data_IF_364162733097
#
_entry.id   IF_364162733097
#
_cell.length_a   1.000
_cell.length_b   1.000
_cell.length_c   1.000
_cell.angle_alpha   90.00
_cell.angle_beta   90.00
_cell.angle_gamma   90.00
#
_symmetry.space_group_name_H-M   'P 1'
#
loop_
_entity.id
_entity.type
_entity.pdbx_description
1 polymer ?
#
# COMPACT_ATOMS: atom_id res chain seq x y z
N UNK A 1 -26.48 15.57 12.56
CA UNK A 1 -26.20 14.49 11.58
C UNK A 1 -25.55 15.39 10.49
N UNK A 2 -24.45 15.05 9.46
CA UNK A 2 -23.53 14.95 8.54
C UNK A 2 -23.13 16.33 8.14
N UNK A 3 -22.03 16.63 7.45
CA UNK A 3 -20.78 16.22 7.11
C UNK A 3 -19.41 16.61 7.14
N UNK A 4 -17.95 16.16 7.87
CA UNK A 4 -17.16 16.41 7.24
C UNK A 4 -16.69 16.31 6.08
N UNK A 5 -15.98 17.13 5.19
CA UNK A 5 -16.10 17.49 4.01
C UNK A 5 -14.15 16.71 3.56
N UNK A 6 -14.22 16.31 2.46
CA UNK A 6 -12.74 15.64 1.61
C UNK A 6 -12.38 17.06 1.20
N UNK A 7 -10.96 17.44 1.84
CA UNK A 7 -10.03 18.61 1.55
C UNK A 7 -9.84 18.28 0.16
N UNK A 8 -9.27 17.26 -0.84
CA UNK A 8 -8.73 16.95 -1.73
C UNK A 8 -9.63 16.88 -3.22
N UNK A 9 -10.68 18.10 -3.60
CA UNK A 9 -10.99 17.93 -4.89
C UNK A 9 -11.40 19.59 -5.12
N UNK A 10 -10.51 20.69 -5.50
CA UNK A 10 -10.65 21.72 -6.05
C UNK A 10 -9.60 22.18 -6.75
N UNK A 11 -10.18 22.81 -7.92
CA UNK A 11 -9.11 23.91 -8.61
C UNK A 11 -8.17 23.08 -9.66
N UNK A 12 -8.39 22.59 -10.88
CA UNK A 12 -7.79 23.42 -11.58
C UNK A 12 -8.80 22.38 -13.28
N UNK A 13 -9.53 23.66 -13.96
CA UNK A 13 -9.58 23.30 -15.07
C UNK A 13 -8.54 23.18 -16.37
N UNK A 14 -8.93 22.19 -17.79
CA UNK A 14 -8.05 22.25 -18.54
C UNK A 14 -7.09 21.35 -18.89
N UNK A 15 -7.18 19.77 -18.66
CA UNK A 15 -6.25 18.62 -19.31
C UNK A 15 -7.19 17.70 -19.82
N UNK A 16 -7.79 18.49 -21.40
CA UNK A 16 -8.45 17.59 -22.40
C UNK A 16 -7.31 17.06 -23.36
N UNK A 17 -6.90 15.78 -23.59
CA UNK A 17 -5.55 15.34 -24.36
C UNK A 17 -4.82 14.45 -23.55
N UNK A 18 -4.27 13.56 -23.19
CA UNK A 18 -3.42 12.86 -22.94
C UNK A 18 -3.52 11.69 -24.23
N UNK A 19 -2.56 11.25 -24.49
CA UNK A 19 -2.36 10.21 -25.84
C UNK A 19 -1.97 8.94 -24.55
N UNK A 20 -2.98 7.50 -24.82
CA UNK A 20 -2.93 6.53 -24.39
C UNK A 20 -1.55 5.94 -23.86
N UNK A 21 -0.80 6.04 -23.32
CA UNK A 21 0.31 5.26 -23.89
C UNK A 21 0.13 3.46 -23.32
N UNK A 22 -0.11 2.77 -24.54
CA UNK A 22 0.02 1.45 -24.34
C UNK A 22 0.98 1.10 -24.20
N UNK A 23 1.23 0.71 -22.40
CA UNK A 23 2.12 0.16 -21.68
C UNK A 23 2.16 -1.25 -22.05
N UNK A 24 2.29 -1.81 -23.21
CA UNK A 24 3.01 -2.97 -23.31
C UNK A 24 3.52 -3.47 -21.64
N UNK A 25 2.49 -4.40 -20.70
CA UNK A 25 3.04 -5.00 -19.73
C UNK A 25 3.72 -6.27 -20.17
N UNK A 26 5.37 -6.55 -20.18
CA UNK A 26 5.63 -8.24 -20.34
C UNK A 26 5.27 -8.69 -19.22
N UNK A 27 5.44 -9.76 -19.94
CA UNK A 27 4.42 -11.32 -19.43
C UNK A 27 5.95 -11.35 -18.24
N UNK A 28 5.62 -10.49 -16.79
CA UNK A 28 6.11 -11.94 -15.96
C UNK A 28 5.69 -12.81 -15.57
N UNK A 29 6.85 -14.01 -15.20
CA UNK A 29 6.69 -15.02 -15.08
C UNK A 29 6.22 -15.54 -13.61
N UNK A 30 5.12 -16.59 -13.99
CA UNK A 30 3.72 -16.49 -12.71
C UNK A 30 4.58 -17.56 -11.73
N UNK A 31 5.31 -17.78 -10.36
CA UNK A 31 5.54 -18.53 -9.87
C UNK A 31 3.92 -18.76 -9.01
N UNK A 32 3.22 -19.94 -9.16
CA UNK A 32 2.09 -20.08 -8.71
C UNK A 32 2.29 -20.45 -7.26
N UNK A 33 2.33 -19.00 -6.55
CA UNK A 33 1.84 -18.74 -5.35
C UNK A 33 0.31 -18.69 -5.18
N UNK A 34 -0.07 -19.62 -4.17
CA UNK A 34 -1.82 -19.54 -4.13
C UNK A 34 -2.44 -18.25 -3.89
N UNK A 35 -3.06 -17.67 -4.24
CA UNK A 35 -3.58 -16.21 -4.04
C UNK A 35 -4.71 -16.26 -2.98
N UNK A 36 -4.38 -15.85 -2.16
CA UNK A 36 -5.71 -16.14 -1.31
C UNK A 36 -6.56 -14.61 -1.33
N UNK A 37 -7.90 -15.11 -1.47
CA UNK A 37 -9.00 -13.32 -1.08
C UNK A 37 -9.74 -13.77 0.17
N UNK A 38 -9.68 -12.77 0.76
CA UNK A 38 -10.75 -12.79 1.97
C UNK A 38 -11.33 -11.50 2.13
N UNK A 39 -12.11 -11.40 1.88
CA UNK A 39 -13.23 -10.30 2.58
C UNK A 39 -13.52 -9.75 4.09
N UNK A 40 -12.94 -10.77 4.79
CA UNK A 40 -13.02 -10.67 6.18
C UNK A 40 -12.22 -9.63 6.92
N UNK A 41 -11.20 -9.36 6.28
CA UNK A 41 -10.20 -8.63 6.52
C UNK A 41 -10.51 -6.96 5.95
N UNK A 42 -11.77 -7.27 5.47
CA UNK A 42 -12.38 -5.65 4.88
C UNK A 42 -11.43 -5.14 4.15
N UNK A 43 -11.85 -4.06 3.37
CA UNK A 43 -11.27 -3.47 1.87
C UNK A 43 -9.88 -2.91 1.68
N UNK A 44 -9.13 -3.16 0.44
CA UNK A 44 -8.40 -2.67 0.33
C UNK A 44 -8.33 -1.43 0.39
N UNK A 45 -7.31 -0.35 1.44
CA UNK A 45 -7.48 0.84 1.42
C UNK A 45 -6.54 1.79 0.38
N UNK A 46 -6.19 1.11 -0.69
CA UNK A 46 -5.29 1.73 -1.80
C UNK A 46 -6.20 1.34 -3.11
N UNK A 47 -6.57 0.31 -3.64
CA UNK A 47 -7.74 -0.31 -4.49
C UNK A 47 -8.69 0.34 -4.15
N UNK A 48 -9.67 0.22 -2.73
CA UNK A 48 -10.92 0.31 -2.40
C UNK A 48 -11.48 -0.99 -2.73
N UNK A 49 -10.83 -2.14 -3.43
CA UNK A 49 -11.64 -3.47 -3.56
C UNK A 49 -11.93 -3.96 -2.14
N UNK A 50 -13.31 -4.28 -1.81
CA UNK A 50 -13.81 -4.94 -0.80
C UNK A 50 -13.17 -6.32 -0.44
N UNK A 51 -12.49 -7.40 -1.51
CA UNK A 51 -12.25 -8.16 -1.25
C UNK A 51 -10.84 -8.18 -1.94
N UNK A 52 -9.81 -7.95 -0.85
CA UNK A 52 -8.34 -8.14 -1.26
C UNK A 52 -7.93 -9.25 -1.40
N UNK A 53 -6.51 -9.30 -2.49
CA UNK A 53 -6.15 -10.34 -2.74
C UNK A 53 -4.99 -10.11 -1.99
N UNK A 54 -4.62 -11.33 -1.91
CA UNK A 54 -3.47 -11.87 -0.77
C UNK A 54 -3.50 -10.50 0.49
N UNK A 55 -4.53 -10.53 1.20
CA UNK A 55 -4.47 -9.53 2.02
C UNK A 55 -3.55 -9.21 3.02
N UNK A 56 -3.08 -7.89 2.84
CA UNK A 56 -1.61 -7.76 4.05
C UNK A 56 -1.78 -6.54 4.99
N UNK A 57 -1.05 -6.31 5.95
CA UNK A 57 -1.03 -5.82 7.43
C UNK A 57 0.41 -4.90 7.19
N UNK A 58 0.41 -4.01 7.76
CA UNK A 58 1.98 -2.83 8.24
C UNK A 58 2.10 -4.07 9.56
N UNK A 59 3.47 -4.27 9.44
CA UNK A 59 4.27 -4.85 10.53
C UNK A 59 4.29 -4.38 11.95
N UNK A 60 3.82 -3.24 11.86
CA UNK A 60 3.88 -2.02 13.17
C UNK A 60 2.80 -1.57 13.93
N UNK A 61 1.50 -0.75 13.24
CA UNK A 61 0.58 -0.79 13.28
C UNK A 61 -0.89 -2.23 13.41
N UNK A 62 -0.25 -2.85 12.58
CA UNK A 62 -0.57 -4.55 12.39
C UNK A 62 -2.38 -4.32 11.80
N UNK A 63 -2.48 -2.77 11.33
CA UNK A 63 -3.98 -2.82 10.69
C UNK A 63 -3.26 -3.63 9.06
N UNK A 64 -4.43 -4.11 8.62
CA UNK A 64 -4.91 -3.71 6.93
C UNK A 64 -4.87 -2.86 6.24
N UNK A 65 -3.74 -3.07 5.25
CA UNK A 65 -3.20 -2.10 4.49
C UNK A 65 -3.86 -2.76 3.17
N UNK A 66 -3.97 -3.26 2.87
CA UNK A 66 -4.96 -3.90 2.18
C UNK A 66 -4.10 -5.25 0.89
N UNK A 67 -4.68 -4.99 -0.43
CA UNK A 67 -3.89 -5.95 -1.59
C UNK A 67 -2.07 -6.14 -1.23
N UNK A 68 -1.14 -7.38 -1.32
CA UNK A 68 -0.13 -7.27 -1.72
C UNK A 68 0.89 -6.13 -2.94
N UNK A 69 0.15 -6.47 -4.14
CA UNK A 69 0.41 -5.85 -5.11
C UNK A 69 -0.04 -4.71 -5.04
N UNK A 70 -1.32 -3.92 -4.23
CA UNK A 70 -1.38 -2.49 -4.24
C UNK A 70 -0.67 -1.74 -3.29
N UNK A 71 -0.13 -1.92 -2.25
CA UNK A 71 1.04 -2.02 -1.26
C UNK A 71 2.48 -1.44 -1.80
N UNK A 72 3.11 -2.73 -3.05
CA UNK A 72 3.81 -2.90 -4.08
C UNK A 72 3.82 -1.53 -4.66
N UNK A 73 2.80 -1.05 -5.11
CA UNK A 73 2.24 -0.02 -5.77
C UNK A 73 2.78 1.53 -5.29
N UNK A 74 2.18 1.47 -4.46
CA UNK A 74 2.18 2.79 -3.10
C UNK A 74 3.12 3.03 -3.13
N UNK A 75 4.08 2.04 -2.00
CA UNK A 75 5.70 2.69 -2.47
C UNK A 75 6.64 3.21 -3.60
N UNK A 76 6.31 1.99 -4.70
CA UNK A 76 6.81 2.40 -6.14
C UNK A 76 6.63 3.89 -6.72
N UNK A 77 5.62 4.27 -6.11
CA UNK A 77 4.83 5.19 -6.60
C UNK A 77 5.95 6.66 -6.81
N UNK A 78 6.33 6.45 -5.07
CA UNK A 78 7.20 7.92 -4.69
C UNK A 78 8.69 7.76 -5.22
N UNK A 79 8.92 6.42 -6.14
CA UNK A 79 9.72 6.16 -6.68
C UNK A 79 10.29 6.68 -8.52
N UNK A 80 9.05 6.61 -9.06
CA UNK A 80 8.13 7.21 -10.18
C UNK A 80 8.69 8.80 -10.61
N UNK A 81 8.60 9.61 -9.64
CA UNK A 81 8.78 10.81 -9.44
C UNK A 81 10.22 11.55 -8.97
N UNK A 82 10.94 10.96 -9.48
CA UNK A 82 11.69 12.13 -10.23
C UNK A 82 12.70 11.80 -11.44
N UNK A 83 12.75 12.99 -12.22
CA UNK A 83 13.52 12.97 -13.40
C UNK A 83 15.21 12.30 -12.66
N UNK A 84 16.13 12.02 -14.26
CA UNK A 84 16.94 11.17 -13.79
C UNK A 84 18.12 12.04 -13.21
N UNK A 85 18.15 12.85 -13.00
CA UNK A 85 18.81 14.08 -12.34
C UNK A 85 18.35 14.45 -11.08
N UNK A 86 17.14 13.81 -10.49
CA UNK A 86 17.23 14.39 -9.02
C UNK A 86 17.30 12.62 -7.81
N UNK A 87 17.29 11.88 -8.72
CA UNK A 87 18.02 10.24 -8.24
C UNK A 87 18.86 10.32 -7.48
N UNK A 88 19.54 11.24 -8.00
CA UNK A 88 21.12 11.42 -7.12
C UNK A 88 21.37 12.28 -5.94
N UNK A 89 20.19 12.61 -5.46
CA UNK A 89 20.85 13.65 -4.02
C UNK A 89 20.39 12.47 -2.83
N UNK A 90 22.04 12.33 -2.32
CA UNK A 90 21.75 10.97 -1.12
C UNK A 90 21.34 11.85 0.39
N UNK A 91 20.23 13.18 -0.12
CA UNK A 91 19.25 13.54 1.09
C UNK A 91 18.30 14.12 0.48
N UNK A 92 17.04 13.54 -0.10
CA UNK A 92 16.24 13.12 -0.50
C UNK A 92 14.98 12.89 1.04
N UNK A 93 14.37 13.53 1.41
CA UNK A 93 13.40 13.36 2.52
C UNK A 93 12.60 11.87 2.02
N UNK A 94 12.03 11.19 3.02
CA UNK A 94 11.18 9.91 2.42
C UNK A 94 10.25 10.50 2.26
N UNK A 95 9.44 10.45 0.93
CA UNK A 95 8.38 10.62 0.87
C UNK A 95 7.18 10.13 1.23
N UNK A 96 5.29 10.23 1.14
CA UNK A 96 4.49 10.14 1.73
C UNK A 96 4.33 8.46 1.33
N UNK A 97 5.09 8.08 0.38
CA UNK A 97 4.68 7.55 -0.21
C UNK A 97 5.46 5.53 0.22
N UNK A 98 6.66 6.29 0.94
CA UNK A 98 7.65 5.43 1.55
C UNK A 98 7.20 5.52 2.93
N UNK A 99 6.34 5.15 3.47
CA UNK A 99 5.58 5.23 5.03
C UNK A 99 3.95 4.40 4.35
N UNK A 100 3.97 3.65 5.50
CA UNK A 100 2.39 2.71 5.45
C UNK A 100 1.08 3.91 5.64
N UNK A 101 0.77 3.63 5.38
CA UNK A 101 -1.05 4.70 4.42
C UNK A 101 -1.87 4.99 5.52
N UNK A 102 -1.64 4.07 6.81
CA UNK A 102 -2.64 3.86 7.59
C UNK A 102 -1.99 4.40 9.13
N UNK A 103 -0.48 4.06 9.28
CA UNK A 103 0.19 4.68 11.02
C UNK A 103 1.37 5.45 10.16
N UNK A 104 1.86 5.57 9.17
CA UNK A 104 2.99 6.74 8.81
C UNK A 104 4.06 5.94 9.05
N UNK A 105 4.45 5.46 9.48
CA UNK A 105 5.64 4.07 9.70
C UNK A 105 6.14 4.71 8.38
N UNK A 106 7.68 4.99 8.60
CA UNK A 106 8.39 4.61 7.64
C UNK A 106 9.29 3.48 7.04
N UNK A 107 8.87 3.34 5.82
CA UNK A 107 9.45 1.44 5.26
C UNK A 107 10.85 2.01 5.14
N UNK A 108 11.66 1.27 5.39
CA UNK A 108 13.21 1.24 4.49
C UNK A 108 13.90 1.02 3.31
N UNK A 109 13.89 -0.24 2.94
CA UNK A 109 13.78 -0.42 1.57
C UNK A 109 12.91 -1.24 1.04
N UNK A 110 12.00 -1.92 1.69
CA UNK A 110 10.62 -1.89 0.96
C UNK A 110 9.18 -1.79 1.66
N UNK A 111 8.15 -2.10 1.64
CA UNK A 111 6.78 -2.20 2.11
C UNK A 111 7.04 -3.32 3.20
N UNK A 112 6.81 -2.97 4.61
CA UNK A 112 6.94 -3.80 5.62
C UNK A 112 6.04 -4.35 6.04
N UNK A 113 5.43 -5.04 5.12
CA UNK A 113 3.90 -5.54 5.32
C UNK A 113 4.02 -7.06 5.50
N UNK A 114 3.26 -7.64 6.34
CA UNK A 114 2.72 -9.15 6.22
C UNK A 114 1.41 -9.93 5.82
N UNK A 115 1.33 -10.85 5.43
CA UNK A 115 -0.40 -11.30 5.55
C UNK A 115 -0.88 -11.37 6.80
N UNK A 116 -1.94 -10.76 6.61
CA UNK A 116 -2.68 -10.41 7.58
C UNK A 116 -2.92 -11.82 8.75
N UNK A 117 -3.23 -13.03 8.17
CA UNK A 117 -3.50 -14.28 9.10
C UNK A 117 -2.48 -14.55 9.96
N UNK A 118 -0.84 -14.48 9.70
CA UNK A 118 -0.02 -14.65 9.94
C UNK A 118 0.28 -12.67 11.79
N UNK A 119 -0.19 -12.25 11.05
CA UNK A 119 -0.32 -11.16 11.88
C UNK A 119 -0.99 -11.26 13.01
N UNK A 120 -2.36 -11.73 12.92
CA UNK A 120 -3.77 -12.15 13.73
C UNK A 120 -3.13 -13.35 14.83
N UNK A 121 -2.47 -14.34 14.30
CA UNK A 121 -1.62 -15.65 15.13
C UNK A 121 -0.42 -14.45 16.20
N UNK A 122 0.11 -13.79 15.88
CA UNK A 122 1.30 -13.47 16.90
C UNK A 122 0.60 -12.62 17.34
N UNK A 123 -0.31 -12.20 17.39
CA UNK A 123 -0.96 -11.24 18.43
C UNK A 123 -1.69 -12.13 19.56
N UNK A 124 -2.62 -13.03 19.03
CA UNK A 124 -3.36 -14.20 20.00
C UNK A 124 -2.09 -14.96 20.64
N UNK A 125 -0.81 -14.49 20.48
CA UNK A 125 0.45 -15.40 21.34
C UNK A 125 0.54 -14.62 22.10
N UNK A 126 0.54 -13.00 21.67
CA UNK A 126 1.12 -12.23 22.64
C UNK A 126 0.27 -11.96 24.04
N UNK A 127 -0.96 -11.80 23.51
CA UNK A 127 -2.26 -11.59 24.32
C UNK A 127 -1.85 -12.93 25.49
N UNK A 128 -1.55 -14.45 25.31
CA UNK A 128 -1.73 -15.64 25.64
C UNK A 128 -0.27 -15.17 27.10
N UNK A 129 0.98 -15.09 26.33
CA UNK A 129 1.87 -15.02 27.24
C UNK A 129 1.60 -13.56 28.50
N UNK A 130 0.87 -12.87 28.16
CA UNK A 130 0.73 -11.60 29.46
C UNK A 130 -0.24 -12.06 30.34
N UNK A 131 -1.00 -13.20 30.01
CA UNK A 131 -2.14 -13.41 30.85
C UNK A 131 -1.70 -14.44 31.52
N UNK A 132 -0.56 -14.85 31.52
CA UNK A 132 0.38 -16.40 32.84
C UNK A 132 1.43 -15.49 33.42
#
# INVERSE_FOLDING_TARGET
MNPVGCIYCKQLAGCHNQPRLSFEIGSSKKSKTKQRKSAEWGSCAICLDDEPVDPVGCVYCRQLVGCRSCANRWYNAGHLLPSPRERSTVNRPPTNNERCPLCRHEWSVHPEVKEMHRLKNSQDQKKNKKNK
#
